data_IF_410579958380
#
_entry.id   IF_410579958380
#
_cell.length_a   1.000
_cell.length_b   1.000
_cell.length_c   1.000
_cell.angle_alpha   90.00
_cell.angle_beta   90.00
_cell.angle_gamma   90.00
#
_symmetry.space_group_name_H-M   'P 1'
#
loop_
_entity.id
_entity.type
_entity.pdbx_description
1 polymer ?
#
# COMPACT_ATOMS: atom_id res chain seq x y z
N UNK A 1 32.26 4.77 -14.17
CA UNK A 1 31.79 3.68 -13.66
C UNK A 1 31.37 3.15 -12.25
N UNK A 2 31.95 3.09 -11.10
CA UNK A 2 31.30 3.02 -10.09
C UNK A 2 30.09 3.93 -9.71
N UNK A 3 30.37 5.47 -10.06
CA UNK A 3 29.29 6.39 -9.59
C UNK A 3 28.62 6.55 -10.53
N UNK A 4 28.21 6.25 -11.92
CA UNK A 4 27.15 6.18 -12.88
C UNK A 4 26.15 4.31 -12.10
N UNK A 5 27.11 3.32 -11.89
CA UNK A 5 26.54 1.73 -10.80
C UNK A 5 25.60 2.38 -9.40
N UNK A 6 26.30 3.49 -8.78
CA UNK A 6 25.18 3.93 -7.58
C UNK A 6 24.13 4.45 -8.21
N UNK A 7 24.05 5.77 -9.11
CA UNK A 7 23.13 6.22 -9.50
C UNK A 7 22.03 5.69 -10.29
N UNK A 8 22.35 4.65 -11.08
CA UNK A 8 21.64 3.17 -11.33
C UNK A 8 20.90 2.29 -10.54
N UNK A 9 21.78 2.08 -9.31
CA UNK A 9 20.86 1.64 -8.24
C UNK A 9 20.36 2.32 -7.35
N UNK A 10 20.40 3.14 -7.06
CA UNK A 10 19.32 3.89 -6.04
C UNK A 10 18.04 4.83 -6.91
N UNK A 11 18.31 5.15 -8.38
CA UNK A 11 17.30 4.97 -9.38
C UNK A 11 15.86 3.76 -9.38
N UNK A 12 16.71 2.48 -9.20
CA UNK A 12 16.16 1.32 -9.38
C UNK A 12 15.20 0.91 -7.88
N UNK A 13 16.00 1.43 -6.70
CA UNK A 13 15.34 1.22 -5.47
C UNK A 13 13.91 2.38 -5.41
N UNK A 14 13.80 3.51 -6.09
CA UNK A 14 12.76 3.87 -5.64
C UNK A 14 11.52 3.86 -6.34
N UNK A 15 11.51 3.04 -7.22
CA UNK A 15 10.41 2.10 -7.73
C UNK A 15 9.71 1.15 -6.72
N UNK A 16 10.15 0.82 -5.77
CA UNK A 16 9.81 -0.44 -5.31
C UNK A 16 8.56 0.23 -4.13
N UNK A 17 8.14 1.13 -4.30
CA UNK A 17 7.22 1.73 -3.20
C UNK A 17 5.46 1.95 -4.50
N UNK A 18 5.81 1.21 -5.59
CA UNK A 18 4.10 1.52 -6.30
C UNK A 18 3.68 0.31 -5.82
N UNK A 19 2.36 0.96 -5.69
CA UNK A 19 1.22 -0.11 -5.32
C UNK A 19 0.91 -0.57 -7.00
N UNK A 20 0.62 -1.90 -7.03
CA UNK A 20 -0.32 -2.18 -8.24
C UNK A 20 -1.61 -1.08 -8.80
N UNK A 21 -0.91 -1.11 -9.95
CA UNK A 21 -1.91 0.18 -10.74
C UNK A 21 -2.94 0.08 -10.76
N UNK A 22 -3.83 -0.87 -10.52
CA UNK A 22 -5.15 -1.56 -10.11
C UNK A 22 -5.77 -0.86 -8.33
N UNK A 23 -4.80 -1.04 -7.79
CA UNK A 23 -5.14 -0.06 -6.61
C UNK A 23 -5.20 1.14 -6.34
N UNK A 24 -4.30 2.06 -7.24
CA UNK A 24 -3.99 3.48 -7.81
C UNK A 24 -5.06 3.92 -8.15
N UNK A 25 -6.66 3.27 -8.96
CA UNK A 25 -7.60 3.68 -9.31
C UNK A 25 -8.54 4.53 -8.26
N UNK A 26 -8.70 4.07 -7.07
CA UNK A 26 -8.77 4.68 -6.28
C UNK A 26 -8.30 5.86 -4.88
N UNK A 27 -7.96 6.68 -5.39
CA UNK A 27 -7.08 7.92 -4.61
C UNK A 27 -8.48 8.68 -4.15
N UNK A 28 -8.21 8.58 -2.90
CA UNK A 28 -9.17 9.22 -1.82
C UNK A 28 -9.33 10.67 -2.30
N UNK A 29 -10.23 11.24 -2.55
CA UNK A 29 -10.46 13.06 -2.47
C UNK A 29 -10.64 13.11 -0.73
N UNK A 30 -9.75 14.05 -0.28
CA UNK A 30 -10.12 14.56 0.78
C UNK A 30 -8.89 15.25 1.66
N UNK A 31 -8.92 15.73 3.00
CA UNK A 31 -7.70 16.39 3.69
C UNK A 31 -6.96 15.52 3.69
N UNK A 32 -5.46 16.34 4.03
CA UNK A 32 -4.35 15.49 3.83
C UNK A 32 -4.05 14.44 5.03
N UNK A 33 -5.05 14.63 6.36
CA UNK A 33 -4.69 13.03 7.21
C UNK A 33 -6.15 12.09 6.78
N UNK A 34 -7.21 12.48 5.84
CA UNK A 34 -7.83 11.62 5.74
C UNK A 34 -6.94 10.25 4.21
N UNK A 35 -6.13 11.30 3.28
CA UNK A 35 -5.18 10.69 2.28
C UNK A 35 -3.87 9.95 2.82
N UNK A 36 -3.56 10.37 4.11
CA UNK A 36 -2.55 9.52 5.09
C UNK A 36 -3.41 8.42 5.29
N UNK A 37 -4.26 8.60 6.24
CA UNK A 37 -4.87 6.95 6.84
C UNK A 37 -5.14 6.40 6.07
N UNK A 38 -5.63 6.33 4.86
CA UNK A 38 -5.88 5.88 3.51
C UNK A 38 -4.60 4.75 3.33
N UNK A 39 -3.60 5.92 2.99
CA UNK A 39 -2.49 5.30 2.47
C UNK A 39 -1.68 4.50 3.69
N UNK A 40 -1.53 4.97 4.29
CA UNK A 40 -1.11 3.72 5.47
C UNK A 40 -2.33 2.73 5.72
N UNK A 41 -3.33 2.64 5.68
CA UNK A 41 -3.82 1.59 5.98
C UNK A 41 -4.25 0.28 4.65
N UNK A 42 -3.98 1.46 3.44
CA UNK A 42 -3.83 0.59 2.05
C UNK A 42 -2.58 -0.49 1.96
N UNK A 43 -1.30 0.31 2.45
CA UNK A 43 -0.08 -0.81 2.70
C UNK A 43 -0.44 -1.77 3.56
N UNK A 44 -0.76 -1.36 4.62
CA UNK A 44 -1.51 -2.73 5.97
C UNK A 44 -2.38 -3.57 5.26
N UNK A 45 -2.76 -3.38 4.43
CA UNK A 45 -4.03 -4.14 3.77
C UNK A 45 -3.38 -5.21 2.79
N UNK A 46 -2.49 -4.51 1.92
CA UNK A 46 -1.37 -5.58 0.75
C UNK A 46 -0.45 -6.35 1.64
N UNK A 47 -0.04 -5.63 2.73
CA UNK A 47 0.98 -7.01 3.51
C UNK A 47 0.10 -8.14 4.02
N UNK A 48 -1.28 -7.53 4.73
CA UNK A 48 -2.03 -8.55 5.10
C UNK A 48 -2.59 -9.83 4.41
N UNK A 49 -2.85 -9.46 3.11
CA UNK A 49 -3.63 -10.36 2.34
C UNK A 49 -2.85 -10.25 0.53
N UNK A 50 -2.19 -9.93 0.52
CA UNK A 50 -1.92 -9.70 -0.94
C UNK A 50 -0.80 -10.70 -1.03
N UNK A 51 0.10 -11.08 -2.34
CA UNK A 51 0.70 -11.95 -3.05
C UNK A 51 2.26 -12.07 -1.94
N UNK A 52 2.82 -12.93 -2.06
CA UNK A 52 3.94 -12.96 -1.15
C UNK A 52 5.48 -11.88 -1.86
N UNK A 53 5.28 -11.13 -2.89
CA UNK A 53 5.74 -10.03 -2.85
C UNK A 53 4.78 -8.65 -2.48
N UNK A 54 4.06 -8.64 -2.33
CA UNK A 54 3.11 -7.52 -1.51
C UNK A 54 3.44 -7.49 0.18
N UNK A 55 3.60 -8.89 0.28
CA UNK A 55 4.19 -8.96 1.59
C UNK A 55 5.45 -8.86 2.50
N UNK A 56 6.21 -8.99 1.48
CA UNK A 56 7.29 -8.16 1.30
C UNK A 56 7.85 -6.96 1.27
N UNK A 57 7.05 -5.96 0.52
CA UNK A 57 7.66 -5.09 0.03
C UNK A 57 6.43 -3.97 0.73
N UNK A 58 5.33 -4.46 1.52
CA UNK A 58 4.42 -3.60 2.45
C UNK A 58 4.50 -4.33 3.64
N UNK A 59 3.93 -2.94 5.11
CA UNK A 59 4.08 -3.47 6.22
C UNK A 59 2.98 -2.78 6.89
N UNK A 60 2.49 -3.35 8.13
CA UNK A 60 2.08 -2.23 9.17
C UNK A 60 2.30 -1.24 8.78
N UNK A 61 1.66 0.20 8.76
CA UNK A 61 1.72 1.28 8.88
C UNK A 61 0.15 2.15 9.71
N UNK A 62 0.69 1.94 10.94
CA UNK A 62 -0.17 3.10 11.52
C UNK A 62 0.71 3.63 12.61
N UNK A 63 0.70 4.99 12.24
CA UNK A 63 1.23 6.31 13.18
C UNK A 63 0.79 6.77 14.07
N UNK A 64 1.05 6.23 15.70
CA UNK A 64 1.21 6.59 16.79
C UNK A 64 0.61 8.38 17.12
N UNK A 65 1.45 9.12 16.13
CA UNK A 65 0.88 10.65 16.77
C UNK A 65 -0.38 10.94 16.29
N UNK A 66 -0.90 9.72 14.96
CA UNK A 66 -2.19 10.37 14.74
C UNK A 66 -3.61 9.54 15.50
N UNK A 67 -3.16 8.70 16.58
CA UNK A 67 -4.28 8.15 17.47
C UNK A 67 -5.21 8.83 18.10
N UNK A 68 -5.52 10.08 18.20
CA UNK A 68 -6.54 11.05 18.32
C UNK A 68 -7.62 11.60 17.74
N UNK A 69 -6.46 11.54 16.17
CA UNK A 69 -6.93 11.84 15.22
C UNK A 69 -8.39 11.06 14.11
N UNK A 70 -9.41 11.10 14.35
CA UNK A 70 -10.69 10.52 14.24
C UNK A 70 -10.34 9.92 12.23
N UNK A 71 -10.28 11.40 11.90
CA UNK A 71 -10.82 11.17 10.13
C UNK A 71 -9.45 9.84 9.92
N UNK A 72 -8.29 10.16 10.39
CA UNK A 72 -7.18 9.73 9.98
C UNK A 72 -7.49 7.70 10.31
N UNK A 73 -7.82 7.39 11.21
CA UNK A 73 -8.31 6.29 11.78
C UNK A 73 -9.27 5.88 11.02
N UNK A 74 -10.39 6.65 10.57
CA UNK A 74 -11.40 6.02 9.85
C UNK A 74 -10.83 6.05 8.61
N UNK A 75 -10.14 6.37 7.93
CA UNK A 75 -9.54 6.58 6.51
C UNK A 75 -8.07 5.33 6.55
N UNK A 76 -7.98 4.85 7.59
CA UNK A 76 -7.13 3.88 7.72
C UNK A 76 -7.75 2.66 8.03
N UNK A 77 -9.05 2.16 8.25
CA UNK A 77 -10.00 1.48 7.95
C UNK A 77 -10.67 1.45 6.65
N UNK A 78 -10.90 2.12 6.15
CA UNK A 78 -11.13 2.22 4.73
C UNK A 78 -10.32 1.67 3.78
N UNK A 79 -8.69 2.77 4.36
CA UNK A 79 -8.36 2.07 3.03
C UNK A 79 -7.44 0.32 3.08
N UNK A 80 -7.60 0.01 4.56
CA UNK A 80 -6.83 -1.23 4.65
C UNK A 80 -8.11 -2.10 3.98
N UNK A 81 -9.15 -2.08 4.59
CA UNK A 81 -10.26 -3.33 3.66
C UNK A 81 -10.26 -2.93 2.97
N UNK A 82 -10.40 -1.96 1.91
CA UNK A 82 -10.36 -2.29 0.09
C UNK A 82 -9.31 -2.42 -0.39
N UNK A 83 -7.83 -2.12 0.04
CA UNK A 83 -6.32 -2.68 -0.55
C UNK A 83 -6.46 -4.18 -0.10
N UNK A 84 -7.23 -4.98 1.22
CA UNK A 84 -7.06 -6.41 1.44
C UNK A 84 -7.44 -6.93 0.94
N UNK A 85 -8.97 -6.65 0.38
CA UNK A 85 -9.92 -7.56 -0.24
C UNK A 85 -9.73 -7.64 -1.65
N UNK A 86 -9.54 -6.70 -2.44
CA UNK A 86 -9.04 -6.13 -3.58
C UNK A 86 -8.06 -6.67 -4.11
N UNK A 87 -7.06 -7.23 -3.57
CA UNK A 87 -5.46 -7.24 -3.71
C UNK A 87 -5.73 -8.94 -4.10
N UNK A 88 -7.02 -9.48 -3.09
CA UNK A 88 -6.87 -11.23 -3.90
C UNK A 88 -8.07 -11.26 -4.57
N UNK A 89 -8.32 -9.99 -5.33
CA UNK A 89 -9.29 -10.43 -6.25
C UNK A 89 -8.52 -9.66 -7.89
N UNK A 90 -7.44 -9.37 -7.72
CA UNK A 90 -6.61 -8.59 -8.73
C UNK A 90 -5.86 -10.08 -9.58
N UNK A 91 -5.38 -10.08 -10.92
CA UNK A 91 -5.08 -11.44 -11.88
C UNK A 91 -3.75 -11.65 -12.07
N UNK A 92 -2.84 -10.66 -11.35
CA UNK A 92 -1.54 -10.85 -11.01
C UNK A 92 -1.62 -11.57 -9.51
N UNK A 93 -2.36 -12.06 -8.73
CA UNK A 93 -1.89 -12.78 -7.58
C UNK A 93 -2.45 -14.33 -8.71
N UNK A 94 -1.49 -15.29 -8.27
CA UNK A 94 -1.49 -16.39 -8.43
C UNK A 94 -2.78 -16.79 -7.89
N UNK A 95 -3.50 -17.49 -8.45
CA UNK A 95 -5.07 -17.93 -7.33
C UNK A 95 -4.79 -19.61 -7.85
N UNK A 96 -5.07 -20.43 -6.93
CA UNK A 96 -5.48 -21.54 -7.25
C UNK A 96 -6.67 -21.89 -6.24
N UNK A 97 -7.42 -20.91 -5.32
CA UNK A 97 -8.45 -21.44 -4.82
C UNK A 97 -9.71 -20.06 -4.62
N UNK A 98 -10.44 -20.28 -5.55
CA UNK A 98 -11.76 -20.08 -5.61
C UNK A 98 -12.38 -19.09 -3.82
N UNK A 99 -12.85 -18.19 -3.76
CA UNK A 99 -14.12 -17.82 -3.02
C UNK A 99 -15.61 -17.16 -3.76
#
# INVERSE_FOLDING_TARGET
MLRTLFIAMVGLTALSGCRPGDLYAVTPAGPPEYRLGWEDGCDTGLSAQGSPIMKMTFGFKKRPEMGSNELYKQAWNEGFTYCRFTAGASPSGDNPLNW
#
